data_IF_146433288699
#
_entry.id   IF_146433288699
#
_cell.length_a   1.000
_cell.length_b   1.000
_cell.length_c   1.000
_cell.angle_alpha   90.00
_cell.angle_beta   90.00
_cell.angle_gamma   90.00
#
_symmetry.space_group_name_H-M   'P 1'
#
loop_
_entity.id
_entity.type
_entity.pdbx_description
1 polymer ?
#
# COMPACT_ATOMS: atom_id res chain seq x y z
N UNK A 1 11.51 7.80 -9.42
CA UNK A 1 10.32 6.66 -8.52
C UNK A 1 9.39 7.71 -7.35
N UNK A 2 10.21 8.36 -6.77
CA UNK A 2 9.26 9.28 -6.03
C UNK A 2 8.10 9.97 -6.49
N UNK A 3 8.05 10.96 -7.38
CA UNK A 3 7.28 11.76 -8.42
C UNK A 3 5.79 10.76 -8.65
N UNK A 4 6.08 9.59 -8.47
CA UNK A 4 4.98 8.49 -9.40
C UNK A 4 4.35 7.93 -7.92
N UNK A 5 5.04 7.58 -6.89
CA UNK A 5 4.75 7.40 -5.84
C UNK A 5 4.04 8.50 -4.74
N UNK A 6 4.37 9.64 -5.29
CA UNK A 6 3.88 11.21 -5.53
C UNK A 6 2.57 11.00 -5.32
N UNK A 7 2.07 10.63 -6.73
CA UNK A 7 0.92 10.94 -7.22
C UNK A 7 0.03 9.75 -7.39
N UNK A 8 0.38 8.27 -6.51
CA UNK A 8 -0.26 7.38 -6.09
C UNK A 8 -1.14 7.70 -4.54
N UNK A 9 -0.19 8.98 -3.89
CA UNK A 9 -0.46 8.61 -2.31
C UNK A 9 -1.80 9.59 -2.29
N UNK A 10 -1.24 10.47 -4.06
CA UNK A 10 -2.47 11.70 -3.81
C UNK A 10 -3.84 11.37 -4.33
N UNK A 11 -3.98 10.25 -5.69
CA UNK A 11 -4.99 10.05 -5.83
C UNK A 11 -5.84 9.14 -4.71
N UNK A 12 -4.63 8.40 -3.87
CA UNK A 12 -5.57 7.31 -2.70
C UNK A 12 -6.62 8.08 -1.88
N UNK A 13 -5.76 9.11 -1.48
CA UNK A 13 -5.65 10.05 -0.16
C UNK A 13 -7.17 11.01 -0.42
N UNK A 14 -7.49 11.19 -1.66
CA UNK A 14 -9.12 11.38 -2.29
C UNK A 14 -9.63 10.58 -2.42
N UNK A 15 -9.64 9.78 -2.81
CA UNK A 15 -10.91 7.97 -2.83
C UNK A 15 -11.26 8.40 -1.48
N UNK A 16 -11.28 8.47 -0.49
CA UNK A 16 -12.13 8.13 0.42
C UNK A 16 -13.81 9.20 0.61
N UNK A 17 -13.53 10.13 -0.27
CA UNK A 17 -14.51 11.26 -0.17
C UNK A 17 -14.42 12.16 -1.27
N UNK A 18 -14.29 11.95 -2.40
CA UNK A 18 -14.00 12.94 -3.92
C UNK A 18 -14.81 14.01 -4.01
N UNK A 19 -15.85 13.90 -3.41
CA UNK A 19 -17.35 14.78 -4.08
C UNK A 19 -17.38 16.01 -3.33
N UNK A 20 -17.12 15.80 -1.73
CA UNK A 20 -16.60 17.09 -1.35
C UNK A 20 -16.06 18.13 -1.45
N UNK A 21 -14.52 17.84 -1.27
CA UNK A 21 -13.56 18.91 -1.28
C UNK A 21 -13.83 19.70 -2.51
N UNK A 22 -13.54 21.23 -2.22
CA UNK A 22 -13.67 21.56 -3.92
C UNK A 22 -11.73 22.20 -4.15
N UNK A 23 -11.55 22.46 -5.34
CA UNK A 23 -10.13 22.17 -5.98
C UNK A 23 -9.52 22.43 -5.05
N UNK A 24 -9.18 23.87 -4.26
CA UNK A 24 -8.09 23.99 -3.32
C UNK A 24 -7.57 22.87 -2.15
N UNK A 25 -8.66 22.02 -1.84
CA UNK A 25 -8.90 21.11 -0.44
C UNK A 25 -8.30 20.16 -1.32
N UNK A 26 -9.08 19.93 -2.27
CA UNK A 26 -8.46 18.44 -3.28
C UNK A 26 -6.60 18.54 -3.62
N UNK A 27 -6.32 19.73 -3.62
CA UNK A 27 -4.91 20.08 -4.10
C UNK A 27 -4.04 19.81 -2.53
N UNK A 28 -4.57 19.81 -2.01
CA UNK A 28 -3.76 19.92 -0.50
C UNK A 28 -4.16 18.50 -0.05
N UNK A 29 -5.12 17.79 0.38
CA UNK A 29 -5.53 16.21 0.72
C UNK A 29 -4.49 15.21 -0.04
N UNK A 30 -4.57 15.60 -1.59
CA UNK A 30 -3.82 15.11 -2.78
C UNK A 30 -2.36 15.46 -2.05
N UNK A 31 -1.93 16.42 -2.00
CA UNK A 31 -0.42 17.29 -2.03
C UNK A 31 -0.10 16.60 -0.54
N UNK A 32 -0.54 16.30 0.92
CA UNK A 32 -0.16 15.71 1.98
C UNK A 32 -0.27 13.47 1.76
N UNK A 33 -1.27 13.59 1.21
CA UNK A 33 -0.87 12.10 0.66
C UNK A 33 0.55 11.76 0.10
N UNK A 34 0.92 12.88 -1.05
CA UNK A 34 2.12 12.49 -1.78
C UNK A 34 3.30 12.73 -0.81
N UNK A 35 3.07 13.62 0.33
CA UNK A 35 4.06 14.18 1.27
C UNK A 35 4.48 12.74 1.96
N UNK A 36 2.83 12.25 2.59
CA UNK A 36 2.87 10.85 3.56
C UNK A 36 3.66 9.49 2.93
N UNK A 37 3.51 9.30 1.70
CA UNK A 37 4.29 8.17 0.76
C UNK A 37 5.45 8.41 0.65
N UNK A 38 5.88 9.69 0.23
CA UNK A 38 7.05 9.77 0.28
C UNK A 38 7.92 10.21 0.92
N UNK A 39 7.59 10.12 2.71
CA UNK A 39 8.79 10.26 3.72
C UNK A 39 8.41 8.72 4.36
N UNK A 40 6.89 7.92 3.95
CA UNK A 40 7.46 6.64 5.06
C UNK A 40 7.85 5.62 4.18
N UNK A 41 8.10 5.62 2.68
CA UNK A 41 8.98 4.51 1.73
C UNK A 41 9.94 4.37 2.62
N UNK A 42 11.10 5.78 2.52
CA UNK A 42 12.66 5.22 3.02
C UNK A 42 11.81 4.85 4.74
N UNK A 43 11.48 5.43 5.37
CA UNK A 43 11.21 5.19 6.90
C UNK A 43 10.69 3.39 7.08
N UNK A 44 9.97 2.95 6.46
CA UNK A 44 9.83 1.56 5.76
C UNK A 44 11.34 0.61 5.63
N UNK A 45 11.68 1.34 4.83
CA UNK A 45 13.10 0.65 4.70
C UNK A 45 14.35 0.43 5.87
N UNK A 46 13.91 2.11 6.39
CA UNK A 46 15.06 2.13 7.65
C UNK A 46 14.52 1.14 8.64
N UNK A 47 13.28 0.82 8.96
CA UNK A 47 12.74 -0.08 9.70
C UNK A 47 13.00 -1.50 9.54
N UNK A 48 13.42 -1.98 8.54
CA UNK A 48 13.75 -3.17 7.82
C UNK A 48 12.86 -4.37 7.48
N UNK A 49 11.05 -3.39 7.40
CA UNK A 49 10.07 -3.79 6.65
C UNK A 49 10.15 -3.93 5.33
N UNK A 50 9.94 -5.03 4.72
CA UNK A 50 10.13 -5.16 3.53
C UNK A 50 9.04 -5.14 2.67
N UNK A 51 8.58 -4.33 2.05
CA UNK A 51 7.25 -3.94 1.50
C UNK A 51 7.57 -3.94 -0.12
N UNK A 52 7.62 -4.65 -0.91
CA UNK A 52 8.25 -4.51 -2.23
C UNK A 52 7.63 -3.94 -3.47
N UNK A 53 6.30 -3.86 -3.05
CA UNK A 53 5.52 -2.71 -4.15
C UNK A 53 5.03 -1.12 -3.28
N UNK A 54 5.70 -1.03 -2.07
CA UNK A 54 5.13 -0.10 -1.55
C UNK A 54 3.33 0.34 -0.78
N UNK A 55 2.56 -1.07 -1.04
CA UNK A 55 1.35 -0.80 -0.88
C UNK A 55 0.92 0.03 0.82
N UNK A 56 1.97 -0.27 1.92
CA UNK A 56 1.53 0.24 3.46
C UNK A 56 1.84 1.71 3.08
N UNK A 57 2.84 2.18 2.12
CA UNK A 57 2.82 4.06 2.21
C UNK A 57 1.70 4.14 1.55
N UNK A 58 1.79 4.09 0.51
CA UNK A 58 0.62 3.97 -0.56
C UNK A 58 -0.90 3.94 -0.24
N UNK A 59 -1.43 2.79 -0.14
CA UNK A 59 -2.67 2.68 0.71
C UNK A 59 -3.14 2.65 1.96
N UNK A 60 -2.09 2.12 3.03
CA UNK A 60 -2.50 2.07 4.23
C UNK A 60 -2.41 3.62 4.40
N UNK A 61 -1.19 4.00 5.10
CA UNK A 61 -1.26 5.51 5.73
C UNK A 61 -1.79 6.66 4.66
N UNK A 62 -1.34 6.74 3.81
CA UNK A 62 -2.19 7.33 2.59
C UNK A 62 -4.19 7.53 2.53
N UNK A 63 -4.64 6.23 2.80
CA UNK A 63 -5.57 5.40 2.83
C UNK A 63 -6.31 6.17 4.22
N UNK A 64 -5.74 6.37 5.62
CA UNK A 64 -5.75 6.47 6.95
C UNK A 64 -6.02 8.23 6.81
N UNK A 65 -5.21 8.88 6.05
CA UNK A 65 -5.58 10.19 6.17
C UNK A 65 -6.33 10.66 4.88
N UNK A 66 -6.76 10.12 4.53
CA UNK A 66 -7.61 10.28 2.90
C UNK A 66 -9.57 10.09 3.98
N UNK A 67 -9.13 8.95 4.32
CA UNK A 67 -10.28 8.73 5.83
C UNK A 67 -10.76 9.63 6.90
N UNK A 68 -9.35 10.54 7.12
CA UNK A 68 -9.46 11.03 8.71
C UNK A 68 -10.02 12.43 8.06
N UNK A 69 -9.49 12.68 6.71
CA UNK A 69 -9.47 14.38 6.57
C UNK A 69 -11.14 14.64 6.16
N UNK A 70 -11.95 12.96 5.52
CA UNK A 70 -13.30 13.45 5.10
C UNK A 70 -14.25 14.26 5.95
N UNK A 71 -14.38 14.68 7.35
CA UNK A 71 -15.35 14.86 8.23
C UNK A 71 -14.77 16.84 8.08
N UNK A 72 -13.91 17.81 7.27
CA UNK A 72 -13.66 18.41 7.24
C UNK A 72 -14.17 18.89 5.90
N UNK A 73 -14.80 18.38 4.94
CA UNK A 73 -15.42 18.75 4.41
C UNK A 73 -17.15 18.32 3.81
N UNK A 74 -16.77 16.89 4.59
CA UNK A 74 -18.70 16.28 4.37
C UNK A 74 -19.09 16.54 5.69
N UNK A 75 -20.23 17.43 5.73
CA UNK A 75 -20.43 17.79 7.31
C UNK A 75 -21.28 16.05 7.57
N UNK A 76 -21.91 15.18 7.07
CA UNK A 76 -22.42 14.13 7.16
C UNK A 76 -21.65 13.08 7.84
N UNK A 77 -20.29 13.55 7.55
CA UNK A 77 -19.25 12.53 8.15
C UNK A 77 -18.94 13.19 9.93
N UNK A 78 -18.56 12.23 10.77
CA UNK A 78 -17.92 12.28 11.68
C UNK A 78 -16.52 11.56 12.57
N UNK A 79 -15.87 12.10 13.01
CA UNK A 79 -14.21 11.53 13.57
C UNK A 79 -14.45 9.99 14.18
N UNK A 80 -15.56 9.71 14.92
CA UNK A 80 -15.70 8.43 15.55
C UNK A 80 -16.07 7.39 14.23
N UNK A 81 -16.97 8.25 13.22
CA UNK A 81 -17.27 7.05 12.38
C UNK A 81 -16.23 6.50 11.29
N UNK A 82 -15.59 7.69 10.90
CA UNK A 82 -14.62 7.43 10.28
C UNK A 82 -13.31 6.95 10.94
N UNK A 83 -12.57 6.70 12.31
CA UNK A 83 -11.93 5.62 13.10
C UNK A 83 -12.89 4.49 13.22
N UNK A 84 -13.82 4.41 13.67
CA UNK A 84 -14.24 3.34 13.67
C UNK A 84 -14.16 2.58 12.30
N UNK A 85 -14.50 3.03 11.49
CA UNK A 85 -14.30 2.39 9.69
C UNK A 85 -12.87 1.91 9.81
N UNK A 86 -12.01 2.85 9.72
CA UNK A 86 -10.76 2.58 9.69
C UNK A 86 -10.33 1.24 10.49
N UNK A 87 -10.41 1.18 11.71
CA UNK A 87 -10.41 0.44 12.85
C UNK A 87 -10.83 -1.30 12.22
N UNK A 88 -12.20 -1.02 12.19
CA UNK A 88 -13.31 -2.07 11.41
C UNK A 88 -12.70 -2.81 10.28
N UNK A 89 -12.22 -2.38 9.09
CA UNK A 89 -12.00 -2.43 8.25
C UNK A 89 -10.29 -3.23 8.53
N UNK A 90 -9.00 -2.60 9.02
CA UNK A 90 -8.02 -2.53 9.19
C UNK A 90 -8.17 -4.69 10.15
N UNK A 91 -9.08 -4.75 11.15
CA UNK A 91 -8.86 -5.61 12.01
C UNK A 91 -9.46 -6.71 11.29
N UNK A 92 -10.52 -6.50 9.93
CA UNK A 92 -11.07 -7.45 9.03
C UNK A 92 -10.20 -7.76 8.37
N UNK A 93 -9.14 -6.84 7.49
CA UNK A 93 -8.58 -7.32 6.71
C UNK A 93 -7.41 -7.93 6.75
N UNK A 94 -6.41 -7.43 8.34
CA UNK A 94 -5.24 -8.26 9.03
C UNK A 94 -6.20 -9.46 9.37
N UNK A 95 -7.23 -9.69 9.96
CA UNK A 95 -7.41 -11.19 10.59
C UNK A 95 -7.55 -12.12 9.45
N UNK A 96 -8.20 -11.64 8.49
CA UNK A 96 -8.87 -12.61 7.13
C UNK A 96 -7.58 -12.80 6.46
N UNK A 97 -6.58 -11.97 6.05
CA UNK A 97 -5.65 -12.27 5.42
C UNK A 97 -4.57 -13.17 6.19
N UNK A 98 -5.01 -13.09 7.77
CA UNK A 98 -3.50 -13.66 8.41
C UNK A 98 -3.83 -15.38 8.44
N UNK A 99 -5.37 -15.36 8.81
CA UNK A 99 -6.00 -16.71 8.38
C UNK A 99 -5.80 -17.60 7.38
N UNK A 100 -6.03 -16.93 6.03
CA UNK A 100 -6.22 -17.50 4.91
C UNK A 100 -4.61 -17.65 4.58
N UNK A 101 -3.45 -16.89 4.28
CA UNK A 101 -2.10 -17.12 4.61
C UNK A 101 -1.58 -17.83 5.37
N UNK A 102 -2.01 -18.33 6.70
CA UNK A 102 -1.79 -19.29 7.31
C UNK A 102 -2.08 -20.49 6.90
N UNK A 103 -3.41 -20.34 6.99
CA UNK A 103 -4.02 -21.52 6.00
C UNK A 103 -3.29 -22.04 4.80
N UNK A 104 -2.77 -21.71 3.96
CA UNK A 104 -2.46 -21.36 2.60
C UNK A 104 -0.91 -22.05 2.60
N UNK A 105 -0.33 -21.66 3.91
CA UNK A 105 1.13 -22.10 4.33
C UNK A 105 1.29 -23.56 5.16
N UNK A 106 0.29 -24.02 5.32
CA UNK A 106 0.00 -25.15 6.00
C UNK A 106 -1.17 -26.19 4.82
N UNK A 107 -1.02 -26.01 3.78
CA UNK A 107 -2.11 -26.89 2.63
C UNK A 107 -1.04 -26.63 1.34
N UNK A 108 -0.90 -25.74 0.83
CA UNK A 108 -0.29 -25.17 -0.33
C UNK A 108 1.63 -25.01 -0.21
N UNK A 109 1.58 -23.69 0.73
CA UNK A 109 2.79 -23.24 0.81
C UNK A 109 2.73 -21.96 0.38
N UNK A 110 3.70 -20.60 0.74
CA UNK A 110 2.89 -19.24 0.49
C UNK A 110 4.49 -18.44 0.08
N UNK A 111 5.30 -19.29 0.22
CA UNK A 111 6.49 -18.80 -0.49
C UNK A 111 7.55 -19.85 -1.28
N UNK A 112 8.47 -19.56 -2.02
CA UNK A 112 9.66 -20.26 -2.62
C UNK A 112 10.28 -20.70 -1.80
N UNK A 113 10.87 -22.08 -2.31
CA UNK A 113 12.09 -22.59 -1.69
C UNK A 113 13.31 -21.83 -1.34
N UNK A 114 14.10 -21.84 -0.86
CA UNK A 114 15.61 -20.72 -0.60
C UNK A 114 16.47 -20.71 -1.82
N UNK A 115 16.51 -22.26 -2.18
CA UNK A 115 17.36 -22.06 -3.74
C UNK A 115 16.49 -21.59 -4.99
N UNK A 116 15.31 -21.98 -4.86
CA UNK A 116 14.38 -21.53 -6.52
C UNK A 116 14.26 -19.75 -5.87
N UNK A 117 14.37 -18.89 -4.45
CA UNK A 117 14.57 -17.43 -4.09
C UNK A 117 16.10 -17.23 -4.54
N UNK A 118 17.15 -17.94 -4.34
CA UNK A 118 18.19 -17.54 -4.74
C UNK A 118 18.61 -17.62 -5.92
N UNK A 119 17.60 -18.48 -7.18
CA UNK A 119 18.13 -18.70 -8.34
C UNK A 119 17.31 -17.63 -9.31
N UNK A 120 15.71 -16.98 -8.30
CA UNK A 120 15.43 -16.32 -9.44
C UNK A 120 13.82 -17.06 -10.00
N UNK A 121 12.77 -16.17 -9.09
CA UNK A 121 11.66 -17.01 -10.11
C UNK A 121 11.45 -17.26 -10.95
N UNK A 122 11.93 -16.33 -12.13
CA UNK A 122 11.54 -15.94 -13.38
C UNK A 122 12.28 -17.15 -14.07
N UNK A 123 13.42 -17.87 -13.82
CA UNK A 123 14.09 -19.06 -13.77
C UNK A 123 14.03 -19.85 -13.70
N UNK A 124 13.22 -20.54 -12.35
CA UNK A 124 12.69 -21.48 -11.75
C UNK A 124 11.35 -22.03 -12.46
N UNK A 125 10.18 -20.82 -12.50
CA UNK A 125 8.93 -20.63 -12.97
C UNK A 125 8.73 -20.68 -14.79
N UNK A 126 9.53 -20.60 -15.49
CA UNK A 126 9.72 -19.66 -16.20
C UNK A 126 10.33 -20.13 -17.44
N UNK A 127 11.64 -20.57 -16.79
CA UNK A 127 12.86 -21.03 -17.51
C UNK A 127 13.45 -19.84 -18.35
N UNK A 128 13.03 -18.86 -17.91
CA UNK A 128 13.36 -17.44 -18.18
C UNK A 128 14.47 -17.18 -17.61
N UNK A 129 15.60 -16.14 -18.45
CA UNK A 129 15.74 -14.95 -17.21
C UNK A 129 15.31 -13.52 -17.69
N UNK A 130 15.18 -12.96 -16.74
CA UNK A 130 14.31 -11.63 -16.42
C UNK A 130 14.55 -11.13 -17.55
N UNK A 131 16.31 -10.98 -17.37
CA UNK A 131 17.18 -9.71 -18.77
C UNK A 131 18.13 -10.57 -19.31
N UNK A 132 17.78 -11.05 -20.26
CA UNK A 132 18.43 -12.16 -20.55
C UNK A 132 19.52 -11.33 -21.84
N UNK A 133 19.19 -9.93 -22.04
CA UNK A 133 20.57 -9.12 -22.97
C UNK A 133 21.68 -8.57 -21.56
N UNK A 134 21.55 -8.65 -20.66
CA UNK A 134 22.26 -8.39 -19.90
C UNK A 134 22.99 -9.68 -18.92
N UNK A 135 22.59 -10.54 -19.15
CA UNK A 135 23.28 -11.87 -18.95
C UNK A 135 24.60 -12.16 -19.84
N UNK A 136 25.58 -11.48 -19.40
CA UNK A 136 26.52 -11.97 -20.14
C UNK A 136 27.32 -13.33 -20.79
N UNK A 137 27.62 -12.93 -21.72
CA UNK A 137 28.87 -14.40 -22.50
C UNK A 137 29.85 -15.15 -21.28
#
# INVERSE_FOLDING_TARGET
>A
TIVLNGAIGGLVSITAEPLTPVIWQAVLIGGVGGVIVTLSVPLLDRLKIDDVVGAIPAHLLCGIWGTLVVPFTNSDANFVGQVVGIVAIGVFAFVTSFAVWTLLKFTLGVRADVEHERRGLDQTELGLEAYPEFARH
#
